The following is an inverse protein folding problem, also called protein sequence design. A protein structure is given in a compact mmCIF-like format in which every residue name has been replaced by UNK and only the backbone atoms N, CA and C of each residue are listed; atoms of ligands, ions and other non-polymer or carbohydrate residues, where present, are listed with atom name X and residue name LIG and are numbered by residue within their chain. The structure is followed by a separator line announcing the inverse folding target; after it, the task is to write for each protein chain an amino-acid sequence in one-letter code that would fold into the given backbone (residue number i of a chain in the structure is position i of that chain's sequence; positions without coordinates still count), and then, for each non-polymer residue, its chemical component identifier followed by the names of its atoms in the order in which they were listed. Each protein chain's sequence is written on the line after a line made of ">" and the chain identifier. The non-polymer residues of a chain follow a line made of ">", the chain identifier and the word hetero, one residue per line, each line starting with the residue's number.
data_IF_786230625564
#
_entry.id   IF_786230625564
#
_cell.length_a   1.000
_cell.length_b   1.000
_cell.length_c   1.000
_cell.angle_alpha   90.00
_cell.angle_beta   90.00
_cell.angle_gamma   90.00
#
_symmetry.space_group_name_H-M   'P 1'
#
loop_
_entity.id
_entity.type
_entity.pdbx_description
1 polymer ?
#
# COMPACT_ATOMS: atom_id res chain seq x y z
N UNK A 1 -12.96 -2.71 -19.81
CA UNK A 1 -12.81 -4.45 -19.01
C UNK A 1 -12.55 -3.95 -17.54
N UNK A 2 -13.32 -4.48 -16.77
CA UNK A 2 -12.38 -4.74 -15.54
C UNK A 2 -11.47 -5.38 -15.11
N UNK A 3 -9.70 -5.17 -14.58
CA UNK A 3 -9.03 -5.43 -14.66
C UNK A 3 -9.38 -6.68 -13.81
N UNK A 4 -8.73 -8.13 -14.36
CA UNK A 4 -8.80 -9.90 -13.65
C UNK A 4 -7.37 -9.64 -12.55
N UNK A 5 -7.66 -9.28 -10.91
CA UNK A 5 -6.75 -9.34 -10.68
C UNK A 5 -6.65 -10.56 -9.58
N UNK A 6 -5.80 -11.06 -9.34
CA UNK A 6 -5.10 -12.13 -8.75
C UNK A 6 -4.60 -12.57 -7.30
N UNK A 7 -5.03 -13.34 -6.58
CA UNK A 7 -4.20 -13.35 -5.53
C UNK A 7 -4.19 -14.96 -4.76
N UNK A 8 -2.83 -15.08 -4.29
CA UNK A 8 -2.31 -16.26 -3.07
C UNK A 8 -2.74 -15.49 -2.06
N UNK A 9 -2.84 -16.04 -0.90
CA UNK A 9 -2.94 -15.34 0.04
C UNK A 9 -2.77 -17.03 1.15
N UNK A 10 -1.72 -17.12 1.88
CA UNK A 10 -1.14 -17.76 2.68
C UNK A 10 -1.01 -17.84 4.36
N UNK A 11 -1.46 -18.60 4.94
CA UNK A 11 -1.84 -18.52 6.68
C UNK A 11 -1.23 -19.45 7.33
N UNK A 12 -0.23 -19.55 7.98
CA UNK A 12 0.47 -20.74 8.68
C UNK A 12 0.35 -20.21 10.13
N UNK A 13 -0.18 -20.74 10.92
CA UNK A 13 -0.72 -20.82 12.69
C UNK A 13 -0.06 -21.79 13.07
N UNK A 14 -0.17 -22.85 12.28
CA UNK A 14 0.69 -24.69 13.36
C UNK A 14 1.49 -24.84 12.52
N UNK A 15 2.74 -25.36 13.91
CA UNK A 15 3.82 -26.10 13.39
C UNK A 15 4.22 -27.25 14.45
N UNK A 16 3.91 -27.80 13.77
CA UNK A 16 4.41 -29.93 14.27
C UNK A 16 5.82 -29.80 15.54
N UNK A 17 6.94 -28.72 15.14
CA UNK A 17 8.25 -28.37 15.19
C UNK A 17 7.92 -27.52 16.69
N UNK A 18 8.40 -27.91 17.91
CA UNK A 18 8.48 -26.92 18.98
C UNK A 18 9.35 -26.10 18.97
N UNK A 19 10.22 -25.81 17.92
CA UNK A 19 10.94 -24.77 17.55
C UNK A 19 10.02 -23.44 17.21
N UNK A 20 8.88 -23.79 16.64
CA UNK A 20 8.16 -23.17 16.32
C UNK A 20 6.77 -22.87 16.96
N UNK A 21 6.86 -21.96 17.91
CA UNK A 21 5.40 -21.19 18.56
C UNK A 21 3.92 -21.48 18.01
N UNK A 22 3.36 -21.68 18.15
CA UNK A 22 1.77 -21.78 17.72
C UNK A 22 1.66 -20.11 17.30
N UNK A 23 0.71 -19.72 16.35
CA UNK A 23 0.53 -17.99 16.15
C UNK A 23 -0.92 -18.66 16.46
N UNK A 24 -1.56 -16.87 16.29
CA UNK A 24 -2.97 -17.06 16.14
C UNK A 24 -3.35 -16.16 15.15
N UNK A 25 -2.73 -15.12 14.76
CA UNK A 25 -3.20 -14.11 13.68
C UNK A 25 -3.29 -14.61 12.01
N UNK A 26 -2.34 -15.55 12.21
CA UNK A 26 -2.48 -15.73 10.44
C UNK A 26 -3.44 -16.39 9.47
N UNK A 27 -4.64 -17.02 10.07
CA UNK A 27 -5.50 -17.73 9.40
C UNK A 27 -6.37 -16.51 9.71
N UNK A 28 -6.99 -15.83 10.42
CA UNK A 28 -7.99 -14.58 10.78
C UNK A 28 -7.61 -13.66 10.02
N UNK A 29 -5.86 -12.81 9.73
CA UNK A 29 -5.39 -12.26 8.86
C UNK A 29 -5.65 -12.63 7.45
N UNK A 30 -5.56 -13.61 6.77
CA UNK A 30 -5.59 -14.05 5.56
C UNK A 30 -7.36 -13.65 5.27
N UNK A 31 -8.27 -14.31 6.28
CA UNK A 31 -9.55 -13.91 6.29
C UNK A 31 -9.61 -12.25 5.96
N UNK A 32 -9.61 -11.49 7.21
CA UNK A 32 -9.44 -10.37 6.59
C UNK A 32 -9.03 -9.27 5.42
N UNK A 33 -7.82 -9.93 5.24
CA UNK A 33 -7.26 -9.42 3.55
C UNK A 33 -7.74 -9.80 2.47
N UNK A 34 -8.36 -11.35 2.36
CA UNK A 34 -9.35 -11.86 1.32
C UNK A 34 -10.67 -11.08 1.34
N UNK A 35 -11.30 -10.58 2.59
CA UNK A 35 -12.76 -9.84 3.02
C UNK A 35 -12.26 -8.32 2.23
N UNK A 36 -11.40 -7.42 2.43
CA UNK A 36 -10.55 -6.32 1.80
C UNK A 36 -10.83 -7.00 0.36
N UNK A 37 -10.26 -7.58 -0.61
CA UNK A 37 -9.86 -8.09 -1.40
C UNK A 37 -11.06 -8.16 -2.48
N UNK A 38 -12.18 -8.88 -1.83
CA UNK A 38 -13.26 -8.99 -2.58
C UNK A 38 -14.03 -7.88 -2.19
N UNK A 39 -14.38 -6.52 -1.25
CA UNK A 39 -14.44 -5.79 -1.18
C UNK A 39 -14.50 -4.83 -2.52
N UNK A 40 -15.91 -4.49 -2.83
CA UNK A 40 -16.15 -3.26 -4.17
C UNK A 40 -15.46 -1.97 -4.06
N UNK A 41 -15.21 -2.21 -2.65
CA UNK A 41 -14.80 -0.43 -2.34
C UNK A 41 -13.06 -0.52 -1.81
N UNK A 42 -12.70 -1.61 -1.96
CA UNK A 42 -11.01 -2.16 -1.45
C UNK A 42 -10.21 -2.68 -2.27
N UNK A 43 -10.32 -4.08 -2.81
CA UNK A 43 -9.52 -4.43 -4.13
C UNK A 43 -10.51 -4.76 -5.36
N UNK A 44 -11.86 -5.01 -4.83
CA UNK A 44 -12.61 -5.68 -6.21
C UNK A 44 -12.45 -6.82 -6.94
N UNK A 45 -11.22 -7.82 -6.74
CA UNK A 45 -11.03 -8.98 -6.97
C UNK A 45 -11.91 -9.92 -6.74
N UNK A 46 -12.27 -10.54 -8.13
CA UNK A 46 -13.03 -11.54 -8.47
C UNK A 46 -12.53 -13.09 -7.30
N UNK A 47 -13.70 -13.09 -6.58
CA UNK A 47 -13.15 -14.55 -5.22
C UNK A 47 -12.60 -15.39 -6.16
N UNK A 48 -12.83 -16.10 -7.56
CA UNK A 48 -13.16 -16.81 -8.28
C UNK A 48 -11.17 -16.93 -8.60
N UNK A 49 -10.67 -15.65 -8.47
CA UNK A 49 -9.43 -15.60 -8.94
C UNK A 49 -8.37 -15.07 -7.21
N UNK A 50 -9.41 -15.77 -6.28
CA UNK A 50 -8.31 -15.67 -5.11
C UNK A 50 -8.03 -17.11 -4.71
N UNK A 51 -7.02 -17.83 -4.17
CA UNK A 51 -6.47 -18.91 -4.00
C UNK A 51 -6.20 -18.30 -2.56
N UNK A 52 -6.78 -19.26 -1.57
CA UNK A 52 -6.43 -19.32 -0.23
C UNK A 52 -6.10 -20.36 0.36
N UNK A 53 -4.73 -20.71 1.14
CA UNK A 53 -3.71 -21.45 1.84
C UNK A 53 -3.86 -21.53 3.36
N UNK A 54 -4.39 -21.84 4.06
CA UNK A 54 -4.33 -21.89 5.35
C UNK A 54 -3.91 -23.05 6.31
N UNK A 55 -3.74 -22.95 7.45
CA UNK A 55 -3.63 -24.06 8.51
C UNK A 55 -5.12 -24.69 8.61
N UNK A 56 -5.45 -26.03 8.93
CA UNK A 56 -6.36 -26.34 9.08
C UNK A 56 -6.77 -25.78 10.64
N UNK A 57 -8.25 -25.43 11.07
CA UNK A 57 -8.39 -26.01 12.18
C UNK A 57 -9.45 -26.74 12.89
N UNK A 58 -9.97 -27.71 13.92
CA UNK A 58 -8.67 -27.87 14.34
C UNK A 58 -7.25 -28.62 13.22
N UNK A 59 -6.02 -28.07 14.05
CA UNK A 59 -4.23 -28.93 13.67
C UNK A 59 -4.60 -30.35 13.11
N UNK A 60 -4.78 -31.13 11.76
CA UNK A 60 -4.82 -32.96 11.83
C UNK A 60 -3.54 -33.73 12.80
N UNK A 61 -3.93 -34.51 13.37
CA UNK A 61 -2.90 -35.38 14.02
C UNK A 61 -2.08 -36.03 13.04
N UNK A 62 -0.68 -35.66 12.47
CA UNK A 62 -0.02 -36.06 11.38
C UNK A 62 1.08 -35.63 11.93
N UNK A 63 2.23 -36.95 11.46
CA UNK A 63 3.82 -36.39 11.56
C UNK A 63 4.12 -35.02 11.34
N UNK A 64 5.49 -34.75 11.50
CA UNK A 64 5.77 -33.25 11.75
C UNK A 64 6.01 -33.20 10.08
N UNK A 65 6.39 -33.81 9.11
CA UNK A 65 6.43 -33.91 7.54
C UNK A 65 5.31 -33.52 7.16
N UNK A 66 4.63 -34.40 7.20
CA UNK A 66 3.44 -34.27 6.72
C UNK A 66 2.44 -32.93 7.13
N UNK A 67 2.39 -32.15 8.35
CA UNK A 67 1.63 -31.09 8.41
C UNK A 67 1.62 -29.95 7.48
N UNK A 68 0.35 -29.69 7.13
CA UNK A 68 -0.24 -28.90 6.24
C UNK A 68 -0.35 -27.25 6.63
N UNK A 69 -0.36 -26.56 5.99
CA UNK A 69 0.25 -26.23 4.42
C UNK A 69 1.78 -26.75 4.17
N UNK A 70 2.21 -27.49 3.09
CA UNK A 70 3.52 -27.41 2.35
C UNK A 70 3.77 -26.20 1.48
N UNK A 71 5.07 -26.41 1.43
CA UNK A 71 5.58 -26.07 0.14
C UNK A 71 5.29 -25.99 -1.21
N UNK A 72 4.78 -27.39 -1.36
CA UNK A 72 4.16 -27.91 -2.31
C UNK A 72 2.68 -27.44 -3.24
N UNK A 73 1.88 -26.86 -1.69
CA UNK A 73 0.06 -26.70 -1.59
C UNK A 73 0.63 -25.10 -2.47
N UNK A 74 1.80 -24.22 -1.63
CA UNK A 74 1.83 -23.23 -2.44
C UNK A 74 2.27 -22.93 -4.30
N UNK A 75 3.12 -23.89 -4.08
CA UNK A 75 3.33 -23.92 -5.41
C UNK A 75 3.11 -24.34 -6.64
N UNK A 76 2.13 -25.47 -6.46
CA UNK A 76 0.82 -26.44 -7.06
C UNK A 76 -0.40 -24.90 -7.25
N UNK A 77 -0.63 -23.95 -6.19
CA UNK A 77 -1.59 -22.91 -6.33
C UNK A 77 -0.86 -22.07 -7.15
N UNK A 78 0.60 -21.58 -7.45
CA UNK A 78 1.31 -20.95 -7.66
C UNK A 78 1.22 -21.10 -9.54
N UNK A 79 1.11 -22.21 -9.95
CA UNK A 79 1.60 -22.62 -11.05
C UNK A 79 0.23 -22.44 -11.71
N UNK A 80 -0.43 -23.41 -11.11
CA UNK A 80 -1.72 -23.40 -11.64
C UNK A 80 -2.87 -21.72 -11.83
N UNK A 81 -1.87 -21.02 -11.01
CA UNK A 81 -2.48 -19.92 -11.32
C UNK A 81 -1.80 -18.78 -12.96
N UNK A 82 -0.50 -19.02 -13.04
CA UNK A 82 0.26 -18.91 -14.00
C UNK A 82 0.46 -19.35 -15.28
N UNK A 83 -0.64 -20.31 -14.94
CA UNK A 83 -0.73 -21.17 -16.48
C UNK A 83 -1.87 -21.33 -16.91
N UNK A 84 -2.85 -21.11 -16.03
CA UNK A 84 -4.03 -21.26 -16.09
C UNK A 84 -4.91 -22.88 -16.04
N UNK A 85 -3.87 -23.98 -15.83
CA UNK A 85 -4.14 -25.28 -15.69
C UNK A 85 -3.96 -25.75 -17.02
N UNK A 86 -2.62 -24.72 -17.86
CA UNK A 86 -2.43 -25.57 -18.92
C UNK A 86 -0.83 -25.77 -18.91
N UNK A 87 -0.16 -26.42 -19.97
CA UNK A 87 0.77 -26.54 -20.47
C UNK A 87 1.53 -25.52 -20.86
N UNK A 88 1.50 -23.97 -20.41
CA UNK A 88 2.24 -22.74 -21.00
C UNK A 88 2.11 -21.42 -20.04
N UNK A 89 2.76 -20.79 -19.99
CA UNK A 89 2.46 -19.55 -19.12
C UNK A 89 1.68 -18.57 -19.79
N UNK A 90 0.60 -17.88 -19.17
CA UNK A 90 -0.58 -17.21 -19.31
C UNK A 90 -0.01 -15.78 -18.85
N UNK A 91 -0.04 -14.48 -19.43
CA UNK A 91 0.15 -13.60 -19.15
C UNK A 91 -0.67 -12.59 -18.99
N UNK A 92 -0.57 -11.60 -18.29
CA UNK A 92 -1.80 -11.28 -17.38
C UNK A 92 -1.03 -9.41 -17.38
N UNK A 93 -0.69 -8.80 -18.30
CA UNK A 93 0.00 -7.80 -18.20
C UNK A 93 -0.79 -6.33 -17.87
N UNK A 94 -2.29 -6.49 -17.75
CA UNK A 94 -3.10 -5.53 -17.43
C UNK A 94 -3.78 -5.58 -16.27
N UNK A 95 -3.12 -6.86 -15.86
CA UNK A 95 -4.05 -7.09 -14.11
C UNK A 95 -2.96 -7.15 -12.64
N UNK A 96 -2.89 -7.31 -12.28
CA UNK A 96 -1.94 -7.40 -10.40
C UNK A 96 -2.63 -8.74 -9.82
N UNK A 97 -1.16 -9.63 -9.27
CA UNK A 97 -0.93 -10.39 -8.28
C UNK A 97 -0.50 -9.67 -6.78
N UNK A 98 -1.71 -10.29 -6.16
CA UNK A 98 -1.63 -10.03 -4.37
C UNK A 98 -1.05 -11.56 -4.23
N UNK A 99 0.57 -11.54 -3.61
CA UNK A 99 1.12 -12.25 -2.44
C UNK A 99 1.07 -12.06 -1.17
N UNK A 100 -0.05 -12.71 -0.46
CA UNK A 100 0.01 -12.23 0.92
C UNK A 100 0.53 -13.37 1.93
N UNK A 101 1.50 -13.26 2.56
CA UNK A 101 2.12 -14.35 3.37
C UNK A 101 1.64 -13.72 5.17
N UNK A 102 1.49 -14.79 5.90
CA UNK A 102 1.30 -14.58 7.32
C UNK A 102 1.88 -16.05 7.80
N UNK A 103 2.88 -16.16 8.93
CA UNK A 103 3.32 -16.98 9.85
C UNK A 103 4.46 -16.95 10.68
N UNK A 104 5.73 -18.04 10.41
CA UNK A 104 6.60 -17.96 10.65
C UNK A 104 7.52 -17.24 9.74
N UNK A 105 8.83 -16.63 9.68
CA UNK A 105 9.66 -16.18 8.46
C UNK A 105 11.14 -15.82 9.06
N UNK A 106 11.72 -15.55 8.12
CA UNK A 106 13.25 -15.31 8.17
C UNK A 106 13.86 -14.96 6.67
N UNK A 107 15.16 -14.31 6.97
CA UNK A 107 15.57 -13.89 5.58
C UNK A 107 17.35 -14.26 5.87
N UNK A 108 18.02 -13.88 4.66
CA UNK A 108 19.30 -14.13 4.27
C UNK A 108 19.84 -12.93 5.00
N UNK A 109 20.91 -13.77 5.94
CA UNK A 109 22.06 -12.65 6.69
C UNK A 109 22.40 -11.93 4.84
N UNK A 110 23.33 -12.39 4.28
CA UNK A 110 24.17 -12.27 3.08
C UNK A 110 23.51 -11.42 1.62
N UNK A 111 22.08 -11.38 1.90
CA UNK A 111 21.54 -10.80 0.93
C UNK A 111 21.23 -8.87 1.17
N UNK A 112 21.64 -8.11 -0.09
CA UNK A 112 21.46 -6.81 0.61
C UNK A 112 20.16 -6.59 0.08
N UNK A 113 19.55 -6.87 -0.72
CA UNK A 113 18.44 -6.42 -0.91
C UNK A 113 16.84 -7.03 0.02
N UNK A 114 15.73 -5.87 0.52
CA UNK A 114 15.15 -6.98 1.32
C UNK A 114 14.10 -8.19 0.96
N UNK A 115 14.39 -8.91 1.54
CA UNK A 115 14.07 -10.45 0.93
C UNK A 115 13.19 -11.00 2.67
N UNK A 116 12.63 -11.76 2.23
CA UNK A 116 11.30 -13.04 3.07
C UNK A 116 11.30 -14.18 2.94
N UNK A 117 11.39 -15.43 3.64
CA UNK A 117 10.92 -16.37 3.52
C UNK A 117 9.49 -16.80 4.41
N UNK A 118 8.38 -17.39 4.26
CA UNK A 118 7.77 -18.41 5.22
C UNK A 118 8.09 -19.49 5.74
N UNK A 119 8.21 -19.93 6.50
CA UNK A 119 8.27 -21.21 6.74
C UNK A 119 6.64 -22.44 6.19
N UNK A 120 7.07 -23.21 6.17
CA UNK A 120 6.30 -24.32 5.52
C UNK A 120 5.84 -24.76 7.11
N UNK A 121 4.55 -25.60 6.87
CA UNK A 121 4.05 -25.88 8.10
C UNK A 121 4.63 -27.03 8.72
N UNK A 122 5.10 -27.76 7.90
CA UNK A 122 6.26 -28.93 8.05
C UNK A 122 7.88 -28.76 8.02
N UNK A 123 8.04 -27.58 8.46
CA UNK A 123 9.48 -26.61 8.68
C UNK A 123 9.67 -27.30 9.92
N UNK A 124 11.19 -27.99 10.18
CA UNK A 124 11.63 -28.22 11.56
C UNK A 124 13.26 -27.28 11.09
N UNK A 125 13.64 -27.66 12.38
CA UNK A 125 15.02 -27.36 12.83
C UNK A 125 16.19 -27.96 11.94
N UNK A 126 15.98 -29.54 11.23
CA UNK A 126 16.78 -30.10 10.42
C UNK A 126 16.37 -29.73 9.14
N UNK A 127 14.64 -29.70 8.73
CA UNK A 127 14.75 -29.25 7.50
C UNK A 127 13.66 -27.84 7.37
N UNK A 128 14.49 -26.82 6.25
CA UNK A 128 14.33 -25.94 6.11
C UNK A 128 13.26 -25.69 4.64
N UNK A 129 12.02 -26.48 4.89
CA UNK A 129 10.73 -26.15 4.19
C UNK A 129 10.52 -24.54 4.35
N UNK A 130 10.63 -23.41 2.94
CA UNK A 130 10.18 -22.55 3.21
C UNK A 130 9.62 -22.05 1.82
N UNK A 131 9.05 -20.93 1.68
CA UNK A 131 8.23 -19.80 0.91
C UNK A 131 8.46 -19.17 0.46
N UNK A 132 9.91 -18.68 -0.06
CA UNK A 132 10.57 -17.34 -0.30
C UNK A 132 9.53 -16.84 -1.29
N UNK A 133 8.18 -16.05 -0.62
CA UNK A 133 8.19 -14.92 -1.43
C UNK A 133 7.99 -13.84 -1.99
N UNK A 134 9.37 -13.58 -1.47
CA UNK A 134 10.34 -12.08 -2.15
C UNK A 134 10.76 -13.01 -3.60
N UNK A 135 11.53 -14.31 -3.84
CA UNK A 135 11.90 -15.03 -4.91
C UNK A 135 10.34 -14.95 -5.84
N UNK A 136 9.46 -15.21 -5.28
CA UNK A 136 8.11 -15.74 -6.40
C UNK A 136 7.89 -14.28 -6.76
N UNK A 137 7.92 -13.45 -5.75
CA UNK A 137 7.50 -11.78 -6.62
C UNK A 137 8.08 -11.39 -7.97
N UNK A 138 9.73 -11.55 -7.65
CA UNK A 138 10.37 -10.98 -8.25
C UNK A 138 11.16 -12.03 -9.73
N UNK A 139 10.23 -13.01 -9.65
CA UNK A 139 10.10 -14.34 -11.15
C UNK A 139 9.35 -13.72 -11.57
N UNK A 140 7.85 -13.36 -11.23
CA UNK A 140 6.78 -12.76 -11.71
C UNK A 140 7.01 -11.48 -12.40
N UNK A 141 8.04 -10.54 -11.71
CA UNK A 141 8.26 -9.49 -12.58
C UNK A 141 9.28 -9.76 -13.83
N UNK A 142 10.23 -10.38 -13.05
CA UNK A 142 11.17 -10.84 -14.70
C UNK A 142 10.52 -11.47 -15.67
N UNK A 143 9.51 -12.20 -15.52
CA UNK A 143 9.04 -13.17 -16.35
C UNK A 143 7.37 -12.00 -17.14
N UNK A 144 7.57 -11.40 -16.65
CA UNK A 144 6.31 -10.15 -16.95
C UNK A 144 5.31 -10.75 -16.93
N UNK A 145 4.65 -11.93 -16.10
CA UNK A 145 3.46 -12.46 -16.21
C UNK A 145 2.15 -11.74 -15.92
N UNK A 146 2.33 -10.47 -14.85
CA UNK A 146 1.66 -9.82 -14.35
C UNK A 146 2.12 -8.20 -14.63
N UNK A 147 1.35 -7.10 -14.80
CA UNK A 147 2.13 -5.78 -14.99
C UNK A 147 2.03 -4.90 -13.18
N UNK A 148 1.40 -5.81 -12.62
CA UNK A 148 1.46 -5.33 -11.22
C UNK A 148 1.27 -6.21 -10.30
N UNK A 149 2.45 -6.06 -9.36
CA UNK A 149 2.80 -7.37 -8.08
C UNK A 149 2.73 -6.49 -6.71
N UNK A 150 1.86 -7.16 -6.01
CA UNK A 150 1.77 -6.62 -4.57
C UNK A 150 2.50 -7.65 -3.90
N UNK A 151 3.26 -7.61 -2.46
CA UNK A 151 3.96 -8.89 -1.90
C UNK A 151 3.80 -8.15 -0.98
N UNK A 152 3.18 -8.27 0.32
CA UNK A 152 3.06 -8.69 1.69
C UNK A 152 3.70 -9.94 2.60
N UNK A 153 4.49 -9.50 2.89
CA UNK A 153 5.42 -11.14 3.90
C UNK A 153 4.85 -10.34 5.58
N UNK A 154 4.21 -10.69 5.83
CA UNK A 154 3.37 -10.68 7.45
C UNK A 154 4.20 -11.79 8.10
N UNK A 155 5.82 -11.79 8.40
CA UNK A 155 6.42 -13.14 8.88
C UNK A 155 7.79 -11.79 9.71
N UNK A 156 8.27 -12.83 11.03
CA UNK A 156 9.52 -12.31 11.16
C UNK A 156 10.50 -12.30 9.97
N UNK A 157 11.77 -11.22 9.76
CA UNK A 157 12.94 -11.34 9.67
C UNK A 157 14.22 -11.50 10.15
N UNK A 158 13.98 -12.30 11.47
CA UNK A 158 15.25 -12.89 11.80
C UNK A 158 16.58 -13.36 10.87
N UNK A 159 17.44 -12.83 10.66
CA UNK A 159 18.74 -13.13 10.09
C UNK A 159 19.34 -14.25 10.33
N UNK A 160 19.07 -15.52 9.74
CA UNK A 160 19.68 -16.47 10.01
C UNK A 160 20.86 -16.94 9.13
N UNK A 161 21.92 -17.37 9.42
CA UNK A 161 23.29 -17.42 9.26
C UNK A 161 23.67 -18.88 8.64
N UNK A 162 22.39 -19.82 8.47
CA UNK A 162 22.39 -21.52 8.28
C UNK A 162 21.41 -21.65 7.35
N UNK A 163 20.20 -20.94 7.48
CA UNK A 163 19.11 -21.22 6.74
C UNK A 163 19.18 -20.03 4.68
N UNK A 164 19.03 -20.75 3.84
CA UNK A 164 18.73 -20.47 2.74
C UNK A 164 17.37 -20.31 2.13
N UNK A 165 16.61 -19.27 1.31
CA UNK A 165 15.85 -19.67 0.77
C UNK A 165 15.00 -20.44 -0.20
N UNK A 166 14.72 -21.40 -0.31
CA UNK A 166 14.25 -22.27 -1.16
C UNK A 166 13.98 -21.18 -2.45
N UNK A 167 14.91 -21.54 -3.72
CA UNK A 167 14.28 -21.00 -5.09
C UNK A 167 12.96 -21.51 -5.63
N UNK A 168 12.33 -20.82 -6.23
CA UNK A 168 11.27 -21.00 -7.06
C UNK A 168 11.27 -22.09 -8.43
N UNK A 169 10.43 -23.40 -7.99
CA UNK A 169 10.92 -24.50 -9.23
C UNK A 169 10.25 -23.68 -10.12
N UNK A 170 10.89 -22.69 -10.96
CA UNK A 170 9.89 -21.91 -12.32
C UNK A 170 11.01 -21.90 -13.29
N UNK A 171 10.85 -21.66 -14.42
CA UNK A 171 11.47 -22.14 -15.66
C UNK A 171 12.57 -20.78 -15.01
N UNK A 172 13.73 -20.58 -16.15
CA UNK A 172 14.19 -19.34 -15.88
C UNK A 172 13.76 -18.31 -17.50
N UNK A 173 12.86 -17.50 -17.10
CA UNK A 173 12.39 -16.28 -18.23
C UNK A 173 13.09 -15.85 -18.22
N UNK A 174 13.58 -14.61 -18.99
CA UNK A 174 13.81 -13.35 -19.00
C UNK A 174 13.56 -12.36 -20.32
N UNK A 175 12.96 -11.31 -19.82
CA UNK A 175 12.36 -10.93 -20.44
C UNK A 175 12.08 -9.16 -19.87
N UNK A 176 13.31 -8.82 -20.46
CA UNK A 176 13.79 -7.17 -19.82
C UNK A 176 12.97 -5.98 -19.90
N UNK A 177 12.49 -5.90 -21.11
CA UNK A 177 11.78 -4.87 -22.02
C UNK A 177 10.65 -4.86 -21.15
N UNK A 178 9.66 -6.38 -20.88
CA UNK A 178 8.22 -5.99 -20.55
C UNK A 178 8.80 -5.79 -18.93
N UNK A 179 9.73 -6.44 -18.49
CA UNK A 179 10.32 -6.52 -16.95
C UNK A 179 10.05 -5.25 -16.07
N UNK A 180 10.81 -4.44 -17.09
CA UNK A 180 10.98 -2.77 -16.81
C UNK A 180 9.46 -2.38 -16.55
N UNK A 181 8.60 -2.54 -16.94
CA UNK A 181 7.17 -2.33 -16.92
C UNK A 181 6.39 -2.49 -15.82
N UNK A 182 6.93 -3.56 -15.11
CA UNK A 182 6.14 -4.16 -14.12
C UNK A 182 6.68 -3.61 -12.97
N UNK A 183 5.32 -3.12 -12.45
CA UNK A 183 5.36 -2.61 -10.71
C UNK A 183 5.32 -3.44 -10.29
N UNK A 184 5.84 -2.83 -8.84
CA UNK A 184 6.15 -3.78 -7.89
C UNK A 184 5.74 -3.10 -6.42
N UNK A 185 5.66 -3.66 -5.59
CA UNK A 185 4.98 -2.88 -3.63
C UNK A 185 5.31 -4.04 -3.53
N UNK A 186 6.82 -3.97 -2.52
CA UNK A 186 6.69 -4.94 -1.36
C UNK A 186 6.33 -4.41 0.37
N UNK A 187 6.00 -4.99 1.28
CA UNK A 187 5.97 -4.79 2.31
C UNK A 187 6.12 -5.89 3.33
N UNK A 188 7.10 -5.78 4.00
CA UNK A 188 7.65 -6.92 5.05
C UNK A 188 7.18 -5.71 6.55
N UNK A 189 6.68 -7.21 7.34
CA UNK A 189 6.25 -6.63 8.88
C UNK A 189 7.50 -5.93 9.50
N UNK A 190 8.68 -6.51 9.30
CA UNK A 190 10.05 -5.82 9.80
C UNK A 190 10.88 -5.54 8.95
N UNK A 191 11.95 -4.80 9.68
CA UNK A 191 13.55 -4.69 8.76
C UNK A 191 14.26 -6.08 9.07
N UNK A 192 15.01 -6.17 8.37
CA UNK A 192 15.64 -6.95 8.32
C UNK A 192 16.52 -7.67 9.87
N UNK A 193 16.40 -8.57 10.44
CA UNK A 193 16.85 -8.49 11.56
C UNK A 193 15.54 -8.54 12.35
N UNK A 194 14.70 -7.97 12.27
CA UNK A 194 13.57 -7.66 12.83
C UNK A 194 12.53 -8.58 13.08
N UNK A 195 11.57 -8.51 14.22
CA UNK A 195 10.15 -9.27 14.46
C UNK A 195 8.82 -8.62 13.79
N UNK A 196 8.44 -9.83 13.10
CA UNK A 196 6.74 -9.32 13.32
C UNK A 196 6.07 -9.49 14.82
N UNK A 197 4.75 -8.59 14.87
CA UNK A 197 4.52 -9.01 16.37
C UNK A 197 3.10 -9.09 16.16
N UNK A 198 2.35 -10.07 16.62
CA UNK A 198 1.12 -10.59 16.92
C UNK A 198 0.39 -9.69 18.50
N UNK A 199 -0.64 -9.17 18.05
CA UNK A 199 -1.46 -8.70 19.93
C UNK A 199 -3.17 -8.56 19.48
N UNK A 200 -3.47 -8.53 20.60
CA UNK A 200 -5.12 -7.80 20.67
C UNK A 200 -5.21 -6.95 19.93
N UNK A 201 -6.23 -6.69 19.26
CA UNK A 201 -6.76 -5.52 18.60
C UNK A 201 -8.45 -5.31 19.00
N UNK A 202 -8.71 -4.31 20.24
CA UNK A 202 -9.67 -3.85 20.56
C UNK A 202 -10.28 -3.55 19.57
N UNK A 203 -10.41 -3.27 18.60
CA UNK A 203 -11.58 -2.75 17.52
C UNK A 203 -11.97 -4.34 16.83
N UNK A 204 -11.04 -5.12 17.28
CA UNK A 204 -11.85 -6.46 16.66
C UNK A 204 -11.92 -7.49 17.89
N UNK A 205 -12.76 -7.44 18.69
CA UNK A 205 -13.01 -8.03 20.01
C UNK A 205 -11.82 -8.53 20.98
N UNK A 206 -10.63 -7.78 20.62
CA UNK A 206 -9.60 -8.71 21.33
C UNK A 206 -9.08 -9.47 20.83
N UNK A 207 -9.39 -10.12 19.51
CA UNK A 207 -8.90 -10.92 18.94
C UNK A 207 -7.05 -10.38 18.20
N UNK A 208 -6.33 -11.80 18.37
CA UNK A 208 -4.71 -11.53 18.30
C UNK A 208 -5.12 -11.51 17.04
N UNK A 209 -4.12 -10.58 16.18
CA UNK A 209 -3.68 -10.07 14.61
C UNK A 209 -2.30 -9.67 14.83
N UNK A 210 -2.03 -10.18 13.44
CA UNK A 210 -0.69 -9.29 13.41
C UNK A 210 -0.91 -7.51 12.86
N UNK A 211 -0.22 -7.27 13.71
CA UNK A 211 -0.29 -5.45 13.67
C UNK A 211 0.34 -4.98 11.70
N UNK A 212 0.95 -5.65 11.53
CA UNK A 212 1.29 -4.91 9.89
C UNK A 212 0.08 -5.55 9.61
N UNK A 213 -0.54 -6.53 9.47
CA UNK A 213 -2.01 -6.31 8.36
C UNK A 213 -3.06 -5.83 9.17
N UNK A 214 -3.16 -5.30 10.11
CA UNK A 214 -4.25 -4.26 10.95
C UNK A 214 -3.74 -2.61 10.83
N UNK A 215 -2.43 -2.39 10.63
CA UNK A 215 -1.97 -1.18 9.89
C UNK A 215 -2.17 -0.92 8.53
N UNK A 216 -2.08 -2.10 7.68
CA UNK A 216 -2.28 -1.96 6.50
C UNK A 216 -3.19 -1.73 5.94
N UNK A 217 -4.18 -3.11 6.30
CA UNK A 217 -5.82 -2.58 5.76
C UNK A 217 -6.73 -1.06 6.38
N UNK A 218 -6.00 -0.85 7.81
CA UNK A 218 -6.61 0.74 8.05
C UNK A 218 -5.63 1.74 6.59
N UNK A 219 -4.71 1.45 6.27
CA UNK A 219 -3.83 2.59 4.99
C UNK A 219 -4.94 2.17 3.94
N UNK A 220 -5.49 1.12 3.81
CA UNK A 220 -5.90 0.78 2.15
C UNK A 220 -7.56 1.86 2.37
N UNK A 221 -7.85 1.73 3.35
CA UNK A 221 -9.03 2.11 4.20
C UNK A 221 -9.29 4.02 4.33
N UNK A 222 -8.14 4.29 4.92
CA UNK A 222 -8.13 5.54 5.51
C UNK A 222 -6.91 6.56 4.71
N UNK A 223 -5.83 5.90 3.87
CA UNK A 223 -4.54 6.77 3.16
C UNK A 223 -5.40 8.05 2.51
N UNK A 224 -4.83 9.19 2.39
CA UNK A 224 -5.33 10.05 1.89
C UNK A 224 -5.32 9.89 0.08
N UNK A 225 -6.06 10.49 -0.37
CA UNK A 225 -5.56 9.95 -1.66
C UNK A 225 -4.83 11.69 -2.43
N UNK A 226 -3.96 11.42 -3.55
CA UNK A 226 -3.23 12.75 -4.13
C UNK A 226 -4.58 13.45 -4.67
N UNK A 227 -3.37 14.70 -5.46
CA UNK A 227 -4.74 15.60 -5.97
C UNK A 227 -5.61 15.38 -7.29
N UNK A 228 -5.17 13.91 -7.71
CA UNK A 228 -5.21 13.58 -8.49
C UNK A 228 -6.33 12.53 -8.27
N UNK A 229 -7.01 12.50 -6.97
CA UNK A 229 -7.57 10.67 -5.93
C UNK A 229 -6.82 9.73 -5.97
N UNK A 230 -5.67 9.78 -6.58
CA UNK A 230 -4.98 8.29 -6.52
C UNK A 230 -4.32 7.99 -5.20
N UNK A 231 -4.90 6.70 -4.50
CA UNK A 231 -3.97 6.28 -3.43
C UNK A 231 -2.80 5.03 -4.07
N UNK A 232 -2.19 5.39 -3.95
CA UNK A 232 -0.49 5.20 -4.57
C UNK A 232 0.36 4.40 -3.03
N UNK A 233 0.80 3.21 -3.71
CA UNK A 233 1.72 2.72 -2.81
C UNK A 233 2.76 3.87 -2.06
N UNK A 234 3.34 5.09 -2.62
CA UNK A 234 3.84 6.03 -1.36
C UNK A 234 2.49 6.15 -0.69
N UNK A 235 1.79 6.75 -0.67
CA UNK A 235 0.36 7.17 0.20
C UNK A 235 0.34 6.41 0.87
N UNK A 236 0.14 4.79 0.95
CA UNK A 236 0.19 3.99 1.66
C UNK A 236 1.28 3.93 2.37
N UNK A 237 2.39 3.54 2.34
CA UNK A 237 3.84 3.99 2.69
C UNK A 237 3.87 5.50 4.19
N UNK A 238 3.17 6.15 3.53
CA UNK A 238 3.57 7.43 4.34
C UNK A 238 2.52 7.67 5.63
N UNK A 239 1.12 6.91 5.25
CA UNK A 239 0.35 6.64 6.56
C UNK A 239 0.14 5.71 7.25
N UNK A 240 0.97 4.89 6.65
CA UNK A 240 1.79 3.43 7.73
C UNK A 240 2.89 3.76 8.34
N UNK A 241 3.72 5.02 8.64
CA UNK A 241 4.56 5.16 8.93
C UNK A 241 4.31 6.17 9.97
N UNK A 242 3.24 6.79 9.72
CA UNK A 242 2.19 7.91 10.23
C UNK A 242 2.03 7.69 11.75
N UNK A 243 0.98 6.44 11.36
CA UNK A 243 0.30 5.28 12.34
C UNK A 243 0.99 4.42 13.17
N UNK A 244 2.08 3.61 12.98
CA UNK A 244 2.67 2.87 13.45
C UNK A 244 3.59 2.93 14.51
N UNK A 245 4.09 3.96 14.97
CA UNK A 245 3.77 4.77 16.27
C UNK A 245 2.34 4.53 17.13
N UNK A 246 1.33 4.79 17.09
CA UNK A 246 0.39 4.63 17.65
C UNK A 246 -0.07 3.40 17.56
N UNK A 247 -0.02 2.32 16.28
CA UNK A 247 -0.14 1.14 16.43
C UNK A 247 0.30 0.53 17.16
N UNK A 248 1.52 0.62 17.90
CA UNK A 248 2.75 -0.34 18.49
C UNK A 248 2.03 -0.11 20.18
N UNK A 249 1.55 1.17 20.48
CA UNK A 249 1.25 1.44 21.27
C UNK A 249 2.72 1.54 22.77
N UNK A 250 2.26 0.58 23.79
CA UNK A 250 3.80 -0.02 24.63
C UNK A 250 4.78 -1.02 24.08
N UNK A 251 4.35 -1.92 22.84
CA UNK A 251 5.02 -2.69 22.09
C UNK A 251 6.14 -2.28 21.57
N UNK A 252 7.37 -2.75 21.62
CA UNK A 252 8.51 -2.48 20.86
C UNK A 252 8.24 -3.07 19.38
N UNK A 253 8.20 -2.13 18.92
CA UNK A 253 8.09 -3.16 17.38
C UNK A 253 8.95 -2.02 16.47
N UNK A 254 9.48 -2.82 15.62
CA UNK A 254 10.27 -1.68 14.22
C UNK A 254 9.25 -1.30 13.50
N UNK A 255 9.14 -0.31 12.45
CA UNK A 255 8.21 0.04 11.68
C UNK A 255 8.72 -1.36 10.22
N UNK A 256 7.64 -1.44 9.50
CA UNK A 256 7.78 -2.40 8.21
C UNK A 256 8.47 -1.67 7.51
N UNK A 257 9.24 -2.22 6.49
CA UNK A 257 9.79 -2.58 5.30
C UNK A 257 9.15 -2.13 4.54
N UNK A 258 8.80 -0.89 3.83
CA UNK A 258 8.42 -0.88 2.12
C UNK A 258 9.10 -0.69 1.04
N UNK A 259 8.84 -0.94 0.07
CA UNK A 259 10.36 -1.18 -1.21
C UNK A 259 9.02 -0.81 -2.25
N UNK A 260 9.70 0.45 -2.62
CA UNK A 260 8.87 0.61 -4.44
C UNK A 260 9.48 1.20 -5.32
N UNK A 261 9.85 -0.15 -6.18
CA UNK A 261 11.23 0.37 -6.84
C UNK A 261 10.98 1.30 -7.81
N UNK A 262 12.13 2.76 -7.90
CA UNK A 262 11.71 3.46 -8.92
C UNK A 262 11.33 3.65 -10.76
N UNK A 263 10.77 2.07 -10.85
CA UNK A 263 10.18 2.00 -12.23
C UNK A 263 8.69 2.44 -12.39
N UNK A 264 8.34 2.71 -11.39
CA UNK A 264 7.29 3.52 -11.01
C UNK A 264 6.25 2.98 -10.00
N UNK A 265 4.94 3.63 -9.35
CA UNK A 265 4.34 3.40 -7.76
C UNK A 265 3.06 2.81 -8.78
N UNK A 266 2.41 1.55 -7.94
CA UNK A 266 1.22 1.35 -7.85
C UNK A 266 0.36 1.95 -7.55
N UNK A 267 -1.00 2.12 -8.65
CA UNK A 267 -1.89 2.85 -7.80
C UNK A 267 -3.52 1.97 -7.33
N UNK A 268 -3.16 1.84 -6.10
CA UNK A 268 -4.55 1.27 -5.93
C UNK A 268 -5.52 0.95 -6.01
N UNK A 269 -6.23 2.29 -6.05
CA UNK A 269 -7.76 2.45 -6.36
C UNK A 269 -7.41 3.80 -6.15
N UNK A 270 -8.69 4.51 -6.67
CA UNK A 270 -8.98 6.17 -6.76
C UNK A 270 -10.06 6.37 -6.22
N UNK A 271 -10.30 7.20 -5.56
CA UNK A 271 -10.90 8.14 -4.93
C UNK A 271 -11.29 9.81 -4.83
N UNK A 272 -12.75 9.51 -4.71
CA UNK A 272 -12.85 11.62 -5.24
C UNK A 272 -11.85 11.97 -4.05
N UNK A 273 -10.95 13.03 -4.26
CA UNK A 273 -10.72 13.79 -2.91
C UNK A 273 -11.06 14.35 -1.68
N UNK A 274 -10.53 14.17 -1.22
CA UNK A 274 -11.81 14.63 0.08
C UNK A 274 -11.01 16.26 -0.17
N UNK A 275 -11.88 17.30 0.07
CA UNK A 275 -11.64 18.87 -0.28
C UNK A 275 -12.00 19.26 1.21
N UNK A 276 -11.25 19.76 1.53
CA UNK A 276 -11.01 20.57 2.58
C UNK A 276 -11.21 22.15 2.49
N UNK A 277 -12.06 22.96 2.80
CA UNK A 277 -12.50 24.40 3.24
C UNK A 277 -11.22 25.17 3.44
N UNK A 278 -10.46 25.94 2.48
CA UNK A 278 -9.28 26.80 3.05
C UNK A 278 -9.47 27.92 2.90
N UNK A 279 -9.35 29.19 4.29
CA UNK A 279 -9.69 30.28 4.06
C UNK A 279 -8.60 31.27 3.16
N UNK A 280 -8.46 31.70 2.51
CA UNK A 280 -7.48 32.75 1.58
C UNK A 280 -7.79 33.71 2.43
N UNK A 281 -7.08 34.80 3.62
CA UNK A 281 -7.58 36.04 3.69
C UNK A 281 -6.80 37.07 2.81
N UNK A 282 -7.32 37.43 2.21
CA UNK A 282 -6.60 38.78 0.76
C UNK A 282 -6.97 40.23 1.15
N UNK A 283 -6.20 40.75 1.88
CA UNK A 283 -6.76 42.11 2.69
C UNK A 283 -6.07 42.71 1.75
N UNK A 284 -6.47 44.24 1.36
CA UNK A 284 -6.24 45.14 0.35
C UNK A 284 -6.32 44.65 -1.06
N UNK A 285 -6.80 43.54 -1.05
CA UNK A 285 -6.99 42.83 -2.90
C UNK A 285 -7.34 43.93 -3.37
N UNK A 286 -6.85 43.70 -4.96
CA UNK A 286 -7.47 45.19 -5.44
C UNK A 286 -7.14 44.65 -7.27
N UNK A 287 -8.22 45.43 -7.95
CA UNK A 287 -8.27 45.40 -9.33
C UNK A 287 -6.76 45.03 -10.12
N UNK A 288 -6.63 43.68 -11.01
CA UNK A 288 -5.42 43.53 -11.66
C UNK A 288 -4.64 42.37 -10.65
N UNK A 289 -4.65 42.35 -10.02
CA UNK A 289 -3.53 41.30 -8.96
C UNK A 289 -4.24 40.07 -8.85
N UNK A 290 -3.43 39.16 -8.97
CA UNK A 290 -3.72 37.62 -9.24
C UNK A 290 -3.50 37.18 -8.01
N UNK A 291 -3.76 35.42 -7.32
CA UNK A 291 -3.27 34.87 -6.45
C UNK A 291 -3.27 33.38 -7.39
N UNK A 292 -2.36 32.62 -7.28
CA UNK A 292 -2.22 31.41 -7.41
C UNK A 292 -1.38 30.47 -6.53
N UNK A 293 -2.64 29.33 -6.74
CA UNK A 293 -2.29 27.83 -5.86
C UNK A 293 -1.54 27.02 -6.43
N UNK A 294 -0.33 26.78 -5.51
CA UNK A 294 0.35 25.35 -6.35
C UNK A 294 0.13 23.77 -5.39
N UNK A 295 0.08 23.32 -6.24
CA UNK A 295 0.48 21.81 -5.18
C UNK A 295 1.41 21.94 -4.68
N UNK A 296 1.91 20.58 -3.70
CA UNK A 296 2.87 19.95 -3.24
C UNK A 296 4.30 19.35 -4.26
N UNK A 297 3.72 19.57 -5.73
CA UNK A 297 4.53 19.29 -6.37
C UNK A 297 5.19 20.18 -7.51
N UNK A 298 3.81 21.55 -6.63
CA UNK A 298 4.70 22.83 -7.74
C UNK A 298 4.15 23.03 -8.77
N UNK A 299 2.97 22.18 -8.96
CA UNK A 299 2.21 22.37 -10.09
C UNK A 299 1.05 23.73 -10.09
N UNK A 300 0.82 24.63 -10.98
CA UNK A 300 -0.22 25.53 -10.77
C UNK A 300 -1.73 24.83 -10.50
N UNK A 301 -2.53 24.76 -9.65
CA UNK A 301 -3.80 24.30 -9.43
C UNK A 301 -4.66 25.40 -9.64
N UNK A 302 -4.73 26.42 -9.38
CA UNK A 302 -6.08 27.71 -9.73
C UNK A 302 -5.56 28.94 -9.37
N UNK A 303 -5.70 29.56 -10.40
CA UNK A 303 -6.00 31.02 -10.39
C UNK A 303 -6.97 31.85 -10.02
N UNK A 304 -6.84 33.11 -8.81
CA UNK A 304 -7.88 33.60 -8.29
C UNK A 304 -8.07 34.79 -8.94
N UNK A 305 -8.69 35.61 -9.38
CA UNK A 305 -8.62 36.85 -10.12
C UNK A 305 -10.14 37.86 -9.10
N UNK A 306 -9.79 39.19 -8.81
CA UNK A 306 -10.77 39.62 -8.26
C UNK A 306 -12.08 40.28 -9.13
N UNK A 307 -12.86 39.93 -8.76
CA UNK A 307 -14.37 40.61 -9.64
C UNK A 307 -14.80 41.87 -8.63
N UNK A 308 -14.62 42.47 -9.62
CA UNK A 308 -15.59 44.42 -8.92
C UNK A 308 -16.78 44.46 -9.02
N UNK A 309 -17.24 44.99 -8.59
CA UNK A 309 -18.92 45.39 -8.71
C UNK A 309 -19.10 46.37 -8.11
N UNK A 310 -19.52 47.62 -8.51
CA UNK A 310 -19.36 49.04 -8.08
C UNK A 310 -18.27 49.73 -6.65
N UNK A 311 -17.18 49.35 -7.58
CA UNK A 311 -15.97 49.70 -6.78
C UNK A 311 -15.47 49.21 -5.78
N UNK A 312 -16.00 47.68 -5.30
CA UNK A 312 -16.15 47.08 -4.46
C UNK A 312 -16.01 45.01 -5.23
N UNK A 313 -14.58 44.60 -4.63
CA UNK A 313 -14.44 43.22 -4.86
C UNK A 313 -15.61 42.74 -4.01
N UNK A 314 -16.58 41.76 -4.71
CA UNK A 314 -17.37 41.09 -4.79
C UNK A 314 -17.42 39.62 -4.47
N UNK A 315 -16.66 39.23 -4.94
CA UNK A 315 -16.14 37.86 -5.40
C UNK A 315 -14.91 37.36 -6.23
N UNK A 316 -14.27 36.54 -6.44
CA UNK A 316 -12.84 35.95 -6.70
C UNK A 316 -13.59 35.39 -7.90
N UNK A 317 -12.97 35.30 -9.12
CA UNK A 317 -13.40 34.31 -10.13
C UNK A 317 -11.84 33.76 -10.07
N UNK A 318 -11.87 32.16 -10.19
CA UNK A 318 -10.89 31.51 -10.11
C UNK A 318 -11.38 30.52 -11.56
N UNK A 319 -10.37 30.24 -11.76
CA UNK A 319 -9.75 29.23 -13.14
C UNK A 319 -8.87 27.90 -12.77
N UNK A 320 -9.45 27.02 -12.21
CA UNK A 320 -8.66 26.00 -12.10
C UNK A 320 -7.94 25.43 -13.47
N UNK A 321 -6.72 24.72 -13.19
CA UNK A 321 -6.01 24.17 -14.15
C UNK A 321 -6.41 23.12 -15.36
N UNK A 322 -7.26 22.80 -14.63
CA UNK A 322 -8.14 21.74 -15.66
C UNK A 322 -9.37 22.15 -16.51
N UNK A 323 -8.73 23.70 -16.68
CA UNK A 323 -9.92 24.72 -17.53
C UNK A 323 -11.37 24.89 -16.85
N UNK A 324 -11.95 24.32 -15.61
CA UNK A 324 -13.25 24.57 -15.05
C UNK A 324 -12.88 26.19 -14.12
N UNK A 325 -14.05 27.04 -13.92
CA UNK A 325 -14.24 28.20 -13.88
C UNK A 325 -15.45 28.34 -12.70
N UNK A 326 -15.28 28.95 -11.76
CA UNK A 326 -15.96 29.25 -11.00
C UNK A 326 -16.17 30.52 -10.13
N UNK A 327 -16.91 31.28 -9.34
CA UNK A 327 -17.10 32.58 -8.78
C UNK A 327 -17.29 32.12 -7.77
N UNK A 328 -16.62 32.43 -6.74
CA UNK A 328 -16.62 32.67 -4.85
C UNK A 328 -16.85 33.61 -4.42
N UNK A 329 -17.69 34.08 -3.34
CA UNK A 329 -17.76 35.35 -2.59
C UNK A 329 -16.84 35.61 -1.81
N UNK A 330 -16.61 37.04 -1.71
CA UNK A 330 -15.51 37.30 -0.67
C UNK A 330 -16.43 38.02 0.12
N UNK A 331 -16.01 37.65 1.19
CA UNK A 331 -16.71 37.87 2.89
C UNK A 331 -15.64 38.36 3.54
N UNK A 332 -15.43 39.73 4.10
CA UNK A 332 -14.03 40.03 5.16
C UNK A 332 -12.72 40.26 4.41
N UNK A 333 -12.68 40.10 3.29
CA UNK A 333 -11.47 39.63 2.50
C UNK A 333 -10.88 38.57 2.42
N UNK A 334 -12.09 37.80 2.96
CA UNK A 334 -11.70 36.14 3.07
C UNK A 334 -12.19 35.31 1.63
N UNK A 335 -11.81 34.38 0.57
CA UNK A 335 -12.36 33.28 0.14
C UNK A 335 -11.97 32.13 0.77
N UNK A 336 -13.40 31.73 0.79
CA UNK A 336 -12.64 29.60 1.07
C UNK A 336 -12.46 28.74 -0.33
N UNK A 337 -11.31 28.78 -0.39
CA UNK A 337 -11.60 27.60 -1.95
C UNK A 337 -11.20 26.35 -0.94
N UNK A 338 -12.51 25.09 -1.51
CA UNK A 338 -12.27 23.51 -1.29
C UNK A 338 -11.00 23.25 -2.02
N UNK A 339 -9.81 22.36 -1.20
CA UNK A 339 -8.67 22.38 -2.07
C UNK A 339 -8.69 20.67 -1.36
N UNK A 340 -8.35 19.89 -1.87
CA UNK A 340 -7.82 18.50 -1.58
C UNK A 340 -6.61 18.67 -0.27
N UNK A 341 -6.70 17.37 0.33
CA UNK A 341 -5.99 17.31 1.68
C UNK A 341 -4.09 17.70 0.92
N UNK A 342 -3.79 18.49 1.57
CA UNK A 342 -1.94 18.76 0.89
C UNK A 342 -1.59 19.45 1.44
N UNK A 343 -0.40 20.02 1.31
CA UNK A 343 0.73 21.10 1.28
C UNK A 343 0.60 22.09 -0.16
N UNK A 344 0.39 23.22 0.20
CA UNK A 344 0.26 23.99 -1.39
C UNK A 344 0.62 24.96 -0.89
N UNK A 345 1.32 26.02 -1.65
CA UNK A 345 1.90 27.27 -2.12
C UNK A 345 0.85 28.30 -2.15
N UNK A 346 0.40 29.21 -1.43
CA UNK A 346 0.04 30.32 -2.42
C UNK A 346 0.61 31.09 -2.38
N UNK A 347 0.63 32.28 -3.79
CA UNK A 347 1.40 33.06 -4.16
C UNK A 347 0.02 34.15 -4.44
N UNK A 348 0.71 35.52 -4.03
CA UNK A 348 -0.14 37.09 -4.91
C UNK A 348 0.95 37.90 -5.67
N UNK A 349 0.39 38.24 -6.49
CA UNK A 349 1.32 39.39 -7.15
C UNK A 349 0.92 40.57 -6.69
N UNK A 350 1.30 41.52 -5.84
CA UNK A 350 1.05 42.45 -5.51
C UNK A 350 2.08 43.55 -5.75
N UNK A 351 1.76 44.92 -6.63
CA UNK A 351 2.65 45.91 -7.07
C UNK A 351 3.81 45.51 -7.56
N UNK A 352 3.50 44.51 -8.84
CA UNK A 352 4.93 44.06 -9.30
C UNK A 352 5.70 42.73 -8.67
N UNK A 353 5.24 42.47 -7.07
CA UNK A 353 5.90 41.72 -6.19
C UNK A 353 5.26 40.64 -6.21
N UNK A 354 5.85 39.63 -5.91
CA UNK A 354 5.35 37.85 -5.56
C UNK A 354 5.69 38.16 -4.31
N UNK A 355 4.55 37.92 -3.11
CA UNK A 355 4.77 37.13 -1.93
C UNK A 355 4.42 36.28 -2.26
N UNK A 356 4.46 35.05 -0.87
CA UNK A 356 4.05 33.59 -1.41
C UNK A 356 3.83 33.17 0.51
N UNK A 357 3.07 31.98 0.85
CA UNK A 357 3.04 31.29 1.36
C UNK A 357 2.79 29.86 1.39
N UNK A 358 3.11 28.78 2.55
CA UNK A 358 3.08 27.68 2.61
C UNK A 358 1.76 27.28 3.40
N UNK A 359 1.08 26.62 2.82
CA UNK A 359 0.09 26.00 3.87
C UNK A 359 -0.46 24.46 3.67
N UNK A 360 -0.97 23.96 4.88
CA UNK A 360 -2.05 22.90 4.46
C UNK A 360 -3.54 23.18 4.61
N UNK A 361 -4.49 22.25 3.71
CA UNK A 361 -5.62 22.56 3.00
C UNK A 361 -6.32 22.23 4.83
N UNK A 362 -7.22 22.85 4.94
CA UNK A 362 -8.39 22.64 6.15
C UNK A 362 -7.64 23.06 7.41
N UNK A 363 -6.15 23.63 7.64
CA UNK A 363 -5.45 24.09 8.33
C UNK A 363 -6.37 25.74 8.78
N UNK A 364 -5.08 26.23 9.55
CA UNK A 364 -5.62 27.76 9.87
C UNK A 364 -6.00 28.95 8.73
N UNK A 365 -6.14 29.97 8.90
CA UNK A 365 -6.66 31.58 7.79
C UNK A 365 -5.08 31.52 7.34
N UNK A 366 -5.12 31.51 5.31
CA UNK A 366 -3.65 31.86 5.04
C UNK A 366 -3.59 33.65 4.69
N UNK A 367 -3.02 34.04 5.26
CA UNK A 367 -2.67 35.69 4.89
C UNK A 367 -1.98 35.42 3.09
N UNK A 368 -2.60 36.54 2.20
CA UNK A 368 -1.58 36.59 1.07
C UNK A 368 -1.65 37.73 0.81
#
# INVERSE_FOLDING_TARGET
>A
MAKADYAILLGISHYPDPGFPPLQGPPRDVQRFYDWLIDPTGGDVDPNHITTIVSPNPPPTVTPDQAPPQFTDFQVAFQKLITGGKNRIEYHSDSRLYLYFSGHGFCEIRNQMPQAAIYAANASRLFNWNIAGTLYALWAKEAAVFGEIVLVMDCCRDAEATRMLMNPPLPAINNPGAAQKVKLFCIYAAPKGGKAQERPVPELNGEVHSLLTHVLLDAFRHAPPDPQGQVTGQALKNYIEDLWPKACGNIPADPPEIYIPPTGDIVFFTRPPVLLAQNLVLHSWSAGETVEIYDGSNQLLVTLTPKVTDGFISAADLVWADGTKESLPVEDARVCVSLPAGLYRGRRLREGQWRQQFFQAGGDDVGL
#
